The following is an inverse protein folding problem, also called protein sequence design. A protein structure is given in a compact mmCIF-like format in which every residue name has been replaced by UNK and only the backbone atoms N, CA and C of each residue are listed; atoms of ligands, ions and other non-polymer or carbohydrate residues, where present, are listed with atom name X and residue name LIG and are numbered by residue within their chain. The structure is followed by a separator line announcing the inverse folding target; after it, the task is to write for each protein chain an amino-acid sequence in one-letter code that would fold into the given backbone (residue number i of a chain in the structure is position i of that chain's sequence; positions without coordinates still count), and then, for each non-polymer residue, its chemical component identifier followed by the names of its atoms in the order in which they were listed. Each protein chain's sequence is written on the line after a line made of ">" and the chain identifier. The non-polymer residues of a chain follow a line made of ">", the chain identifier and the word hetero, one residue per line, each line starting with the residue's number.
data_IF_353891350245
#
_entry.id   IF_353891350245
#
_cell.length_a   1.000
_cell.length_b   1.000
_cell.length_c   1.000
_cell.angle_alpha   90.00
_cell.angle_beta   90.00
_cell.angle_gamma   90.00
#
_symmetry.space_group_name_H-M   'P 1'
#
loop_
_entity.id
_entity.type
_entity.pdbx_description
1 polymer ?
#
# COMPACT_ATOMS: atom_id res chain seq x y z
N UNK A 1 -23.17 -7.43 -27.35
CA UNK A 1 -22.37 -6.78 -25.55
C UNK A 1 -21.72 -6.16 -26.51
N UNK A 2 -21.39 -4.74 -25.98
CA UNK A 2 -20.38 -3.92 -26.83
C UNK A 2 -18.82 -3.85 -25.86
N UNK A 3 -18.39 -4.74 -26.02
CA UNK A 3 -16.80 -4.38 -24.82
C UNK A 3 -16.19 -3.03 -25.06
N UNK A 4 -15.65 -2.04 -24.56
CA UNK A 4 -15.07 -1.25 -25.03
C UNK A 4 -13.90 -1.35 -23.77
N UNK A 5 -13.00 -1.96 -24.49
CA UNK A 5 -11.65 -1.86 -23.89
C UNK A 5 -10.98 -0.34 -23.74
N UNK A 6 -10.74 0.52 -22.84
CA UNK A 6 -9.95 1.79 -22.72
C UNK A 6 -9.31 1.67 -21.53
N UNK A 7 -8.20 2.24 -22.22
CA UNK A 7 -6.64 1.95 -20.88
C UNK A 7 -6.34 3.38 -21.13
N UNK A 8 -6.46 3.97 -20.01
CA UNK A 8 -5.56 4.71 -19.63
C UNK A 8 -4.13 4.67 -18.53
N UNK A 9 -3.87 6.11 -19.24
CA UNK A 9 -2.11 6.04 -18.70
C UNK A 9 -2.41 7.16 -17.60
N UNK A 10 -1.84 7.13 -16.45
CA UNK A 10 -1.74 7.87 -15.54
C UNK A 10 -0.68 8.57 -15.30
N UNK A 11 -0.22 9.42 -15.89
CA UNK A 11 1.86 9.99 -15.19
C UNK A 11 1.69 10.75 -13.28
N UNK A 12 0.47 10.59 -13.20
CA UNK A 12 0.85 11.59 -11.46
C UNK A 12 -0.68 11.08 -11.06
N UNK A 13 -0.78 11.57 -10.05
CA UNK A 13 -2.25 11.33 -9.12
C UNK A 13 -3.19 11.63 -10.00
N UNK A 14 -4.31 11.21 -9.68
CA UNK A 14 -5.70 11.42 -9.77
C UNK A 14 -6.72 10.33 -9.94
N UNK A 15 -8.03 11.25 -10.32
CA UNK A 15 -8.93 9.45 -10.52
C UNK A 15 -9.93 9.39 -11.43
N UNK A 16 -10.05 8.30 -12.24
CA UNK A 16 -11.49 7.90 -12.62
C UNK A 16 -12.45 7.84 -12.04
N UNK A 17 -13.21 8.87 -12.98
CA UNK A 17 -15.12 8.04 -12.67
C UNK A 17 -15.30 7.81 -14.23
N UNK A 18 -16.26 6.51 -13.86
CA UNK A 18 -17.31 5.69 -14.25
C UNK A 18 -18.26 5.70 -14.48
N UNK A 19 -19.34 6.28 -15.11
CA UNK A 19 -20.53 5.96 -14.90
C UNK A 19 -21.31 5.07 -16.08
N UNK A 20 -22.26 4.02 -15.89
CA UNK A 20 -22.62 3.77 -16.93
C UNK A 20 -24.50 4.17 -17.17
N UNK A 21 -25.21 4.07 -17.88
CA UNK A 21 -25.93 4.74 -18.75
C UNK A 21 -27.12 3.35 -19.64
N UNK A 22 -27.89 3.19 -18.95
CA UNK A 22 -28.70 2.45 -19.32
C UNK A 22 -29.69 2.95 -21.00
N UNK A 23 -29.90 2.13 -21.45
CA UNK A 23 -30.99 2.38 -22.82
C UNK A 23 -31.47 3.42 -23.48
N UNK A 24 -32.63 4.03 -21.62
CA UNK A 24 -33.30 5.24 -21.89
C UNK A 24 -32.32 6.36 -20.97
N UNK A 25 -30.80 6.07 -21.44
CA UNK A 25 -30.00 7.30 -20.59
C UNK A 25 -29.98 7.88 -19.64
N UNK A 26 -30.73 6.94 -18.62
CA UNK A 26 -30.49 6.95 -16.97
C UNK A 26 -29.12 6.67 -16.54
N UNK A 27 -28.85 7.67 -16.07
CA UNK A 27 -27.44 7.47 -15.21
C UNK A 27 -27.37 6.56 -13.91
N UNK A 28 -26.87 5.55 -14.39
CA UNK A 28 -26.57 4.59 -12.89
C UNK A 28 -25.62 5.16 -11.79
N UNK A 29 -24.83 4.64 -11.11
CA UNK A 29 -24.25 4.64 -9.92
C UNK A 29 -22.83 5.15 -10.24
N UNK A 30 -22.11 6.26 -9.85
CA UNK A 30 -20.58 6.54 -9.72
C UNK A 30 -19.84 5.55 -9.27
N UNK A 31 -18.92 5.19 -9.97
CA UNK A 31 -17.73 4.41 -9.96
C UNK A 31 -16.31 5.44 -9.48
N UNK A 32 -15.78 5.64 -8.66
CA UNK A 32 -14.84 6.46 -8.72
C UNK A 32 -13.23 5.71 -8.12
N UNK A 33 -12.16 5.64 -8.73
CA UNK A 33 -11.19 5.15 -8.33
C UNK A 33 -9.84 6.21 -8.58
N UNK A 34 -9.26 6.74 -7.05
CA UNK A 34 -8.66 6.91 -7.15
C UNK A 34 -6.71 6.86 -7.25
N UNK A 35 -6.10 7.40 -7.80
CA UNK A 35 -4.61 7.17 -7.55
C UNK A 35 -3.72 8.42 -7.37
N UNK A 36 -3.14 7.86 -6.05
CA UNK A 36 -2.51 8.73 -5.22
C UNK A 36 -1.17 8.97 -5.62
N UNK A 37 -0.15 7.98 -6.38
CA UNK A 37 0.87 8.45 -6.90
C UNK A 37 1.24 7.62 -7.75
N UNK A 38 1.95 7.79 -9.15
CA UNK A 38 2.39 6.97 -9.76
C UNK A 38 3.64 6.07 -9.59
N UNK A 39 3.46 4.68 -9.29
CA UNK A 39 4.45 3.55 -9.11
C UNK A 39 4.90 2.97 -10.18
N UNK A 40 5.18 3.96 -11.14
CA UNK A 40 6.03 3.26 -11.97
C UNK A 40 7.80 2.90 -11.81
N UNK A 41 8.02 3.54 -11.29
CA UNK A 41 9.10 3.91 -11.04
C UNK A 41 9.50 3.17 -9.30
N UNK A 42 8.69 2.74 -8.88
CA UNK A 42 8.72 2.62 -7.68
C UNK A 42 9.41 0.95 -7.36
N UNK A 43 10.06 0.45 -6.75
CA UNK A 43 11.27 -0.59 -6.18
C UNK A 43 10.85 -1.24 -4.98
N UNK A 44 10.77 -2.12 -4.58
CA UNK A 44 10.59 -2.61 -3.38
C UNK A 44 12.07 -3.41 -3.03
N UNK A 45 12.20 -3.08 -1.47
CA UNK A 45 13.90 -3.37 -1.26
C UNK A 45 13.79 -4.14 -0.38
N UNK A 46 14.53 -5.11 0.30
CA UNK A 46 14.51 -5.69 1.78
C UNK A 46 15.14 -4.46 2.76
N UNK A 47 14.97 -5.06 3.83
CA UNK A 47 15.70 -4.20 4.90
C UNK A 47 17.18 -3.60 5.10
N UNK A 48 17.64 -4.50 4.90
CA UNK A 48 18.92 -4.61 4.23
C UNK A 48 19.63 -3.67 2.61
N UNK A 49 18.30 -3.25 1.90
CA UNK A 49 18.48 -2.78 0.72
C UNK A 49 18.56 -3.58 -0.30
N UNK A 50 18.71 -4.56 -0.25
CA UNK A 50 18.73 -5.35 -1.68
C UNK A 50 17.29 -5.55 -2.22
N UNK A 51 17.52 -5.87 -3.64
CA UNK A 51 15.73 -5.87 -4.69
C UNK A 51 14.97 -7.03 -4.12
N UNK A 52 13.83 -6.92 -4.03
CA UNK A 52 12.81 -7.88 -2.99
C UNK A 52 11.59 -7.98 -4.30
N UNK A 53 11.78 -8.43 -5.40
CA UNK A 53 11.12 -8.77 -6.11
C UNK A 53 9.51 -9.46 -5.98
N UNK A 54 9.69 -10.34 -5.04
CA UNK A 54 8.39 -11.13 -4.34
C UNK A 54 7.65 -10.39 -3.71
N UNK A 55 7.93 -8.86 -3.75
CA UNK A 55 7.00 -7.65 -2.75
C UNK A 55 6.30 -6.92 -3.32
N UNK A 56 6.48 -7.26 -5.19
CA UNK A 56 5.90 -6.49 -5.95
C UNK A 56 4.33 -6.10 -5.82
N UNK A 57 3.55 -7.18 -5.93
CA UNK A 57 2.40 -7.36 -4.94
C UNK A 57 2.12 -6.00 -4.53
N UNK A 58 2.97 -5.29 -3.57
CA UNK A 58 2.32 -4.64 -2.54
C UNK A 58 2.33 -2.80 -3.45
N UNK A 59 2.79 -2.76 -4.39
CA UNK A 59 2.65 -1.81 -5.30
C UNK A 59 2.54 -1.87 -6.59
N UNK A 60 1.39 -3.12 -6.84
CA UNK A 60 1.10 -2.91 -8.89
C UNK A 60 -0.23 -2.74 -9.15
N UNK A 61 -1.02 -1.75 -8.09
CA UNK A 61 -2.11 -1.41 -8.38
C UNK A 61 -3.45 -2.67 -8.56
N UNK A 62 -3.44 -3.55 -7.88
CA UNK A 62 -4.14 -4.81 -7.60
C UNK A 62 -4.15 -5.18 -6.64
N UNK A 63 -5.17 -4.47 -6.04
CA UNK A 63 -5.75 -5.18 -4.72
C UNK A 63 -6.16 -6.67 -4.44
N UNK A 64 -6.08 -7.58 -5.70
CA UNK A 64 -6.54 -9.21 -6.18
C UNK A 64 -5.46 -9.87 -5.96
N UNK A 65 -4.11 -9.26 -5.64
CA UNK A 65 -2.63 -9.63 -5.10
C UNK A 65 -2.18 -9.50 -4.18
N UNK A 66 -1.36 -9.87 -3.50
CA UNK A 66 -0.92 -9.57 -2.19
C UNK A 66 0.90 -9.79 -1.91
N UNK A 67 1.59 -9.16 -1.54
CA UNK A 67 2.86 -9.46 -0.81
C UNK A 67 2.41 -10.30 0.40
N UNK A 68 3.81 -11.36 0.58
CA UNK A 68 3.52 -11.92 2.09
C UNK A 68 4.90 -12.43 2.50
N UNK A 69 5.38 -11.99 3.77
CA UNK A 69 7.18 -12.03 4.10
C UNK A 69 7.46 -13.42 4.10
N UNK A 70 8.17 -13.80 4.23
CA UNK A 70 8.85 -15.06 4.59
C UNK A 70 8.47 -15.25 6.32
N UNK A 71 8.08 -16.80 6.23
CA UNK A 71 7.38 -16.88 7.50
C UNK A 71 8.55 -17.32 8.16
N UNK A 72 8.36 -17.31 9.62
CA UNK A 72 8.97 -17.45 10.56
C UNK A 72 8.77 -18.78 11.07
N UNK A 73 9.42 -19.57 12.07
CA UNK A 73 9.16 -20.77 11.92
C UNK A 73 7.38 -20.88 13.33
N UNK A 74 7.10 -22.26 12.34
CA UNK A 74 5.77 -22.35 13.17
C UNK A 74 5.40 -21.98 13.95
N UNK A 75 6.17 -22.30 15.30
CA UNK A 75 5.81 -22.29 16.91
C UNK A 75 6.26 -20.73 17.36
N UNK A 76 6.97 -20.26 16.30
CA UNK A 76 7.14 -18.85 16.80
C UNK A 76 6.28 -17.75 16.71
N UNK A 77 6.06 -16.79 18.01
CA UNK A 77 5.58 -15.21 18.11
C UNK A 77 5.75 -15.03 16.73
N UNK A 78 5.01 -13.78 15.94
CA UNK A 78 5.34 -12.99 15.43
C UNK A 78 6.61 -11.69 15.48
N UNK A 79 7.31 -11.79 14.88
CA UNK A 79 8.13 -10.80 14.62
C UNK A 79 8.32 -9.92 13.91
N UNK A 80 8.40 -8.44 14.06
CA UNK A 80 8.81 -7.33 13.59
C UNK A 80 9.36 -7.61 11.21
N UNK A 81 8.62 -7.69 10.63
CA UNK A 81 9.21 -7.63 9.24
C UNK A 81 9.11 -6.33 8.23
N UNK A 82 10.35 -5.98 7.91
CA UNK A 82 10.21 -4.86 7.42
C UNK A 82 10.98 -4.78 5.97
N UNK A 83 9.87 -3.97 4.91
CA UNK A 83 11.11 -3.66 3.49
C UNK A 83 11.19 -2.11 3.24
N UNK A 84 11.65 -1.67 2.41
CA UNK A 84 11.73 -0.77 2.10
C UNK A 84 11.20 0.12 0.61
N UNK A 85 10.40 0.93 0.39
CA UNK A 85 10.14 1.43 -0.90
C UNK A 85 10.94 2.10 -1.49
N UNK A 86 11.62 2.33 -2.57
CA UNK A 86 12.64 3.47 -3.31
C UNK A 86 11.28 3.98 -4.21
N UNK A 87 10.69 5.35 -3.94
CA UNK A 87 9.54 5.96 -5.02
C UNK A 87 10.27 6.54 -5.80
N UNK A 88 11.83 6.59 -6.70
CA UNK A 88 11.98 6.25 -7.65
C UNK A 88 12.74 7.63 -7.85
N UNK A 89 12.12 9.07 -6.78
CA UNK A 89 12.49 10.52 -6.91
C UNK A 89 12.26 10.79 -5.57
N UNK A 90 12.42 11.46 -5.23
CA UNK A 90 12.39 11.95 -3.55
C UNK A 90 10.55 12.83 -3.87
N UNK A 91 10.17 13.03 -3.11
CA UNK A 91 8.55 12.88 -3.01
C UNK A 91 8.30 14.02 -2.18
N UNK A 92 7.35 14.78 -1.57
CA UNK A 92 6.71 15.43 -0.30
C UNK A 92 5.43 14.57 -0.14
N UNK A 93 5.56 13.46 0.75
CA UNK A 93 4.79 12.86 1.48
C UNK A 93 4.10 13.24 2.58
N UNK A 94 2.70 13.76 2.40
CA UNK A 94 1.45 14.16 3.71
C UNK A 94 0.75 12.68 4.35
N UNK A 95 1.03 11.73 3.69
CA UNK A 95 0.15 10.28 4.15
C UNK A 95 0.70 9.35 3.07
N UNK A 96 0.20 7.99 3.23
CA UNK A 96 -0.09 6.97 3.02
C UNK A 96 -1.10 6.40 3.45
N UNK A 97 -1.28 5.22 2.51
CA UNK A 97 -2.41 4.16 2.45
C UNK A 97 -1.94 2.75 2.41
N UNK A 98 -2.61 1.85 3.22
CA UNK A 98 -2.54 0.54 3.24
C UNK A 98 -3.91 -0.15 2.87
N UNK A 99 -3.88 -1.19 1.92
CA UNK A 99 -4.79 -2.39 1.73
C UNK A 99 -4.05 -3.61 2.24
N UNK A 100 -4.91 -4.45 3.20
CA UNK A 100 -4.91 -5.88 3.43
C UNK A 100 -5.09 -6.24 2.68
N UNK A 101 -4.89 -7.70 2.53
CA UNK A 101 -5.25 -8.75 1.41
C UNK A 101 -6.60 -8.58 1.51
N UNK A 102 -7.30 -8.98 -0.22
CA UNK A 102 -8.61 -9.29 -0.38
C UNK A 102 -9.51 -10.51 -0.11
N UNK A 103 -8.63 -11.75 -0.30
CA UNK A 103 -9.28 -12.84 0.37
C UNK A 103 -9.76 -13.50 1.64
N UNK A 104 -10.20 -12.75 1.73
CA UNK A 104 -11.01 -12.98 3.10
C UNK A 104 -10.39 -13.69 4.34
N UNK A 105 -8.76 -13.64 4.04
CA UNK A 105 -8.18 -14.10 5.24
C UNK A 105 -8.02 -13.21 6.52
N UNK A 106 -7.52 -12.98 7.60
CA UNK A 106 -6.96 -12.33 8.35
C UNK A 106 -5.30 -12.98 8.78
N UNK A 107 -5.18 -13.88 8.35
CA UNK A 107 -3.64 -14.36 8.63
C UNK A 107 -2.71 -13.29 7.89
N UNK A 108 -1.87 -12.95 8.82
CA UNK A 108 -1.05 -11.60 8.08
C UNK A 108 -1.00 -10.04 8.38
N UNK A 109 -2.51 -10.08 7.83
CA UNK A 109 -3.16 -8.58 8.08
C UNK A 109 -2.34 -7.86 9.13
N UNK A 110 -1.72 -7.02 8.96
CA UNK A 110 -1.36 -5.94 9.56
C UNK A 110 -2.09 -5.14 10.57
N UNK A 111 -1.72 -5.28 12.04
CA UNK A 111 -2.78 -4.22 12.33
C UNK A 111 -1.99 -3.35 13.09
N UNK A 112 -0.57 -3.27 13.73
CA UNK A 112 -0.02 -1.95 13.53
C UNK A 112 1.18 -2.14 12.49
N UNK A 113 1.76 -0.89 12.38
CA UNK A 113 2.83 -0.49 11.82
C UNK A 113 3.08 0.89 12.02
N UNK A 114 4.76 0.89 11.72
CA UNK A 114 5.65 2.04 11.64
C UNK A 114 6.28 1.77 10.29
N UNK A 115 6.07 3.68 9.99
CA UNK A 115 6.88 4.45 8.32
C UNK A 115 8.39 5.11 9.29
N UNK A 116 9.11 5.11 8.59
CA UNK A 116 10.37 5.72 8.58
C UNK A 116 10.23 6.64 7.10
N UNK A 117 11.16 7.43 7.54
CA UNK A 117 11.29 8.56 6.08
C UNK A 117 13.04 8.26 5.93
N UNK A 118 13.41 8.74 4.88
CA UNK A 118 14.77 9.01 4.15
C UNK A 118 15.07 9.46 3.18
N UNK A 119 16.13 10.32 2.74
CA UNK A 119 16.32 10.90 1.63
C UNK A 119 17.59 10.12 0.99
N UNK A 120 18.29 9.28 1.18
CA UNK A 120 19.32 8.45 1.24
C UNK A 120 19.42 6.92 1.15
N UNK A 121 18.45 6.65 2.11
CA UNK A 121 18.28 5.46 2.33
C UNK A 121 19.27 4.74 3.56
N UNK A 122 19.85 5.73 4.28
CA UNK A 122 20.71 5.00 5.10
C UNK A 122 20.25 5.43 6.51
N UNK A 123 20.09 7.33 6.29
CA UNK A 123 19.65 8.01 7.39
C UNK A 123 18.07 8.19 7.75
N UNK A 124 17.63 7.39 8.37
CA UNK A 124 16.10 7.14 8.86
C UNK A 124 15.23 7.68 9.79
N UNK A 125 14.19 8.40 9.62
CA UNK A 125 13.07 9.73 10.76
C UNK A 125 12.30 8.42 10.63
N UNK A 126 11.92 8.52 11.38
CA UNK A 126 10.23 7.92 11.77
C UNK A 126 9.42 8.99 11.86
N UNK A 127 8.36 8.99 11.50
CA UNK A 127 7.46 9.59 10.95
C UNK A 127 5.25 9.35 10.94
N UNK A 128 5.44 7.76 11.38
CA UNK A 128 3.99 7.07 11.49
C UNK A 128 5.14 5.52 12.43
N UNK A 129 3.72 5.72 13.82
CA UNK A 129 3.59 4.65 13.81
C UNK A 129 1.88 4.28 14.92
N UNK A 130 1.29 3.44 14.15
CA UNK A 130 -0.08 3.50 15.42
C UNK A 130 -0.29 2.20 14.97
N UNK A 131 -1.74 1.70 15.42
CA UNK A 131 -2.49 0.49 15.39
C UNK A 131 -3.86 1.01 14.04
N UNK A 132 -3.55 0.10 13.33
CA UNK A 132 -5.03 0.16 12.12
C UNK A 132 -6.14 0.29 12.97
N UNK A 133 -7.10 1.12 12.86
CA UNK A 133 -8.53 1.03 13.45
C UNK A 133 -9.30 0.39 12.88
N UNK A 134 -9.96 -1.03 13.69
CA UNK A 134 -10.94 -1.19 12.64
C UNK A 134 -10.72 -2.23 11.66
N UNK A 135 -9.37 -2.60 11.85
CA UNK A 135 -8.89 -3.51 10.54
C UNK A 135 -9.44 -4.74 10.83
N UNK A 136 -9.79 -5.91 12.00
CA UNK A 136 -9.96 -6.49 11.95
C UNK A 136 -11.09 -6.77 11.68
N UNK A 137 -12.55 -6.11 11.97
CA UNK A 137 -13.87 -6.00 10.98
C UNK A 137 -13.99 -5.57 9.88
N UNK A 138 -12.97 -4.74 9.45
CA UNK A 138 -13.07 -4.14 8.07
C UNK A 138 -11.65 -4.21 7.54
N UNK A 139 -11.67 -5.39 6.70
CA UNK A 139 -10.22 -4.98 6.64
C UNK A 139 -10.23 -4.55 4.71
N UNK A 140 -10.34 -3.31 4.37
CA UNK A 140 -10.60 -2.22 3.40
C UNK A 140 -9.51 -1.31 3.25
N UNK A 141 -9.25 -0.98 2.44
CA UNK A 141 -8.32 0.16 2.39
C UNK A 141 -8.61 1.30 3.25
N UNK A 142 -6.94 1.40 3.66
CA UNK A 142 -6.94 2.44 5.15
C UNK A 142 -6.10 3.46 4.28
N UNK A 143 -6.47 4.93 4.81
CA UNK A 143 -5.71 6.00 4.56
C UNK A 143 -5.16 6.91 5.66
N UNK A 144 -4.05 6.93 5.75
CA UNK A 144 -3.48 7.93 6.89
C UNK A 144 -2.55 9.15 6.98
N UNK A 145 -3.08 10.12 7.10
CA UNK A 145 -2.07 11.74 7.32
C UNK A 145 -0.90 11.54 8.07
N UNK A 146 0.63 11.89 7.97
CA UNK A 146 1.24 12.57 8.57
C UNK A 146 0.94 13.31 9.62
N UNK A 147 1.44 13.56 10.28
CA UNK A 147 1.37 15.37 11.47
C UNK A 147 2.23 16.17 10.59
N UNK A 148 3.18 16.17 10.32
CA UNK A 148 3.80 17.00 9.20
C UNK A 148 4.36 16.13 7.76
N UNK A 149 3.96 16.83 6.89
CA UNK A 149 4.72 16.05 5.64
C UNK A 149 6.40 16.05 5.49
N UNK A 150 6.64 14.74 4.81
CA UNK A 150 7.97 15.32 5.06
C UNK A 150 8.55 14.74 3.22
N UNK A 151 9.92 15.15 3.19
CA UNK A 151 10.29 14.83 1.84
C UNK A 151 11.65 13.72 1.88
N UNK A 152 11.05 13.02 0.78
CA UNK A 152 11.76 11.37 1.17
C UNK A 152 11.95 10.68 -0.31
N UNK A 153 12.79 9.90 -0.35
CA UNK A 153 13.05 9.00 -1.57
C UNK A 153 12.50 7.91 -1.33
N UNK A 154 12.83 7.41 -0.24
CA UNK A 154 12.54 5.86 0.62
C UNK A 154 11.68 5.93 1.93
N UNK A 155 10.76 4.97 1.88
CA UNK A 155 9.90 4.58 2.91
C UNK A 155 10.16 3.57 3.23
N UNK A 156 10.59 3.45 4.47
CA UNK A 156 10.54 1.74 5.71
C UNK A 156 9.71 1.78 6.31
N UNK A 157 8.36 0.64 5.54
CA UNK A 157 7.51 0.34 6.30
C UNK A 157 7.77 -1.32 7.24
N UNK A 158 7.56 -1.15 8.08
CA UNK A 158 7.53 -2.03 8.96
C UNK A 158 6.27 -2.71 9.81
N UNK A 159 5.91 -3.95 9.63
CA UNK A 159 4.95 -4.45 10.35
C UNK A 159 5.25 -5.19 11.70
N UNK A 160 4.67 -4.12 12.98
CA UNK A 160 4.86 -4.29 14.39
C UNK A 160 4.04 -5.44 15.00
N UNK A 161 2.73 -5.92 14.49
CA UNK A 161 1.95 -6.40 14.55
C UNK A 161 1.38 -7.34 13.56
N UNK A 162 0.42 -8.21 13.34
CA UNK A 162 -0.18 -8.91 12.66
C UNK A 162 -1.45 -9.07 13.64
N UNK A 163 -2.87 -9.67 12.97
CA UNK A 163 -4.22 -10.02 13.43
C UNK A 163 -3.89 -11.18 13.82
N UNK A 164 -2.89 -12.42 13.13
CA UNK A 164 -2.86 -13.60 12.99
C UNK A 164 -1.68 -14.12 12.09
N UNK A 165 -0.89 -15.57 12.51
CA UNK A 165 -0.23 -16.19 11.91
C UNK A 165 1.48 -15.44 12.31
N UNK A 166 2.50 -16.09 11.50
CA UNK A 166 3.60 -15.76 12.10
C UNK A 166 4.43 -14.76 10.92
N UNK A 167 3.52 -14.05 9.61
CA UNK A 167 4.31 -13.61 8.15
C UNK A 167 3.70 -12.32 8.48
N UNK A 168 4.01 -11.25 7.50
CA UNK A 168 3.46 -9.97 7.13
C UNK A 168 2.33 -10.09 5.96
N UNK A 169 1.39 -9.66 5.31
CA UNK A 169 0.47 -9.53 4.13
C UNK A 169 0.47 -7.30 3.89
N UNK A 170 0.30 -7.52 2.77
CA UNK A 170 -0.52 -6.38 2.25
C UNK A 170 -0.54 -6.57 0.68
N UNK A 171 -1.99 -6.08 0.80
CA UNK A 171 -2.52 -6.40 -0.92
C UNK A 171 -1.73 -4.72 -1.72
N UNK A 172 -1.87 -3.55 -1.14
CA UNK A 172 -1.60 -2.60 -1.54
C UNK A 172 -1.00 -1.11 -0.46
N UNK A 173 0.03 -0.59 -0.97
CA UNK A 173 0.60 0.66 -0.24
C UNK A 173 0.93 1.65 -1.11
N UNK A 174 0.54 2.45 -1.04
CA UNK A 174 0.34 3.95 -1.58
C UNK A 174 0.63 5.21 -0.62
N UNK A 175 1.09 6.52 -1.12
CA UNK A 175 1.45 7.71 -0.65
C UNK A 175 0.27 8.62 -0.87
N UNK A 176 0.35 9.62 -0.26
CA UNK A 176 -0.71 10.65 -0.23
C UNK A 176 0.13 12.03 -0.09
N UNK A 177 -0.12 12.92 -1.69
CA UNK A 177 0.95 13.54 -2.11
C UNK A 177 -0.02 14.81 -1.70
N UNK A 178 -1.44 14.96 -1.23
CA UNK A 178 -2.26 16.10 -1.64
C UNK A 178 -2.68 16.46 0.28
#
# INVERSE_FOLDING_TARGET
>A
EMCIETAFTFAREGAVRAVAFDKDGRKGEEAVRTFDACKRNWRILTADGQPYAAAGALVDDDDQTFWRSPSQDKDAAFRPQSLVIDLGETQVVKGFSYTPRQDNSSEGVIDRLALMASEDGKNWTPVYEDFIPNIRQAPVYRSFRLKTPVSCRYLKLTALRVLEGNYATGAEFGILLK
#
